data_IF_208441204628
#
_entry.id   IF_208441204628
#
_cell.length_a   1.000
_cell.length_b   1.000
_cell.length_c   1.000
_cell.angle_alpha   90.00
_cell.angle_beta   90.00
_cell.angle_gamma   90.00
#
_symmetry.space_group_name_H-M   'P 1'
#
loop_
_entity.id
_entity.type
_entity.pdbx_description
1 polymer ?
#
# COMPACT_ATOMS: atom_id res chain seq x y z
N UNK A 1 4.49 -2.36 7.86
CA UNK A 1 5.13 -2.97 8.72
C UNK A 1 6.51 -2.98 8.21
N UNK A 2 7.92 -2.38 9.04
CA UNK A 2 9.45 -2.32 8.83
C UNK A 2 10.04 -3.52 7.92
N UNK A 3 9.92 -3.43 6.58
CA UNK A 3 10.50 -4.25 5.74
C UNK A 3 11.05 -3.76 4.58
N UNK A 4 11.67 -4.21 3.39
CA UNK A 4 12.30 -3.80 2.20
C UNK A 4 12.27 -4.76 1.15
N UNK A 5 11.75 -6.29 1.56
CA UNK A 5 10.83 -7.35 0.60
C UNK A 5 10.14 -7.70 1.03
N UNK A 6 8.94 -8.58 0.80
CA UNK A 6 7.81 -10.05 1.10
C UNK A 6 7.58 -9.94 -0.63
N UNK A 7 7.29 -11.74 -0.26
CA UNK A 7 6.50 -12.58 -1.57
C UNK A 7 7.64 -12.14 -2.57
N UNK A 8 8.72 -12.61 -2.93
CA UNK A 8 9.67 -12.57 -3.80
C UNK A 8 10.20 -11.09 -4.39
N UNK A 9 9.48 -10.07 -3.84
CA UNK A 9 9.59 -8.56 -4.57
C UNK A 9 9.99 -7.54 -3.53
N UNK A 10 10.88 -6.45 -3.99
CA UNK A 10 11.50 -5.29 -3.35
C UNK A 10 10.17 -4.43 -3.12
N UNK A 11 9.49 -4.41 -1.78
CA UNK A 11 8.35 -4.02 -1.62
C UNK A 11 8.83 -3.18 -0.18
N UNK A 12 8.62 -2.03 -0.22
CA UNK A 12 8.57 -1.29 1.13
C UNK A 12 7.53 -0.39 2.08
N UNK A 13 7.82 -1.03 2.95
CA UNK A 13 6.46 -0.87 4.24
C UNK A 13 5.36 -0.95 3.90
N UNK A 14 4.64 -1.18 3.09
CA UNK A 14 3.51 -1.84 2.90
C UNK A 14 3.67 -2.81 1.30
N UNK A 15 3.06 -3.98 1.56
CA UNK A 15 2.41 -4.83 0.00
C UNK A 15 1.21 -5.30 0.14
N UNK A 16 0.98 -5.62 -0.98
CA UNK A 16 -0.49 -6.67 -0.97
C UNK A 16 -0.02 -7.51 -1.87
N UNK A 17 -0.36 -8.86 -0.71
CA UNK A 17 0.20 -10.16 -1.74
C UNK A 17 -0.89 -11.23 -1.66
N UNK A 18 -0.80 -11.94 -2.91
CA UNK A 18 -1.43 -13.34 -3.45
C UNK A 18 -1.68 -14.22 -2.57
N UNK A 19 -2.48 -14.55 -1.86
CA UNK A 19 -2.47 -15.36 -0.91
C UNK A 19 -2.50 -16.56 -1.52
N UNK A 20 -2.91 -17.34 -2.53
CA UNK A 20 -2.53 -18.52 -3.61
C UNK A 20 -1.49 -18.81 -3.76
N UNK A 21 -0.38 -17.17 -4.34
CA UNK A 21 1.37 -17.61 -4.23
C UNK A 21 2.14 -17.14 -3.58
N UNK A 22 1.56 -16.54 -2.50
CA UNK A 22 2.69 -15.75 -1.42
C UNK A 22 3.58 -14.72 -2.15
N UNK A 23 2.99 -14.13 -3.69
CA UNK A 23 3.90 -13.09 -3.98
C UNK A 23 3.53 -11.80 -4.00
N UNK A 24 3.95 -10.97 -4.04
CA UNK A 24 3.82 -9.35 -4.31
C UNK A 24 3.12 -9.31 -5.25
N UNK A 25 2.23 -8.32 -4.97
CA UNK A 25 0.96 -7.99 -6.46
C UNK A 25 1.68 -6.70 -7.26
N UNK A 26 1.57 -6.00 -7.96
CA UNK A 26 2.01 -4.58 -8.44
C UNK A 26 1.70 -3.25 -7.38
N UNK A 27 1.37 -3.63 -6.66
CA UNK A 27 1.15 -2.56 -5.94
C UNK A 27 2.35 -2.30 -5.31
N UNK A 28 2.89 -1.32 -5.11
CA UNK A 28 4.26 -0.26 -4.49
C UNK A 28 4.16 1.02 -5.19
N UNK A 29 4.00 1.66 -3.49
CA UNK A 29 4.18 2.87 -3.32
C UNK A 29 5.73 3.74 -3.41
N UNK A 30 6.80 2.81 -3.38
CA UNK A 30 8.05 3.08 -3.10
C UNK A 30 8.48 2.76 -0.90
N UNK A 31 9.77 3.73 -0.75
CA UNK A 31 9.61 4.08 0.11
C UNK A 31 9.42 5.31 0.86
N UNK A 32 8.09 4.79 1.16
CA UNK A 32 7.23 5.35 2.26
C UNK A 32 6.93 4.94 3.75
N UNK A 33 6.94 6.57 4.52
CA UNK A 33 6.19 5.45 5.94
C UNK A 33 5.13 5.55 5.97
N UNK A 34 4.41 4.28 6.90
CA UNK A 34 3.34 4.14 6.83
C UNK A 34 3.11 4.29 8.43
N UNK A 35 2.53 4.75 8.74
CA UNK A 35 1.84 5.23 9.66
C UNK A 35 0.45 4.63 10.78
N UNK A 36 -0.40 4.34 9.78
CA UNK A 36 -1.46 3.83 9.93
C UNK A 36 -2.20 2.91 8.65
N UNK A 37 -3.10 2.47 9.18
CA UNK A 37 -3.56 1.11 8.51
C UNK A 37 -4.98 0.72 9.06
N UNK A 38 -6.03 0.67 8.20
CA UNK A 38 -7.64 0.54 8.56
C UNK A 38 -8.39 0.28 7.30
N UNK A 39 -9.18 -0.63 7.46
CA UNK A 39 -10.55 -1.10 6.45
C UNK A 39 -11.86 -1.15 7.07
N UNK A 40 -12.72 -0.92 6.10
CA UNK A 40 -14.16 -1.42 6.48
C UNK A 40 -14.84 -2.37 5.79
N UNK A 41 -13.94 -3.08 5.30
CA UNK A 41 -14.02 -4.39 4.38
C UNK A 41 -14.37 -4.64 2.95
N UNK A 42 -14.16 -2.89 2.41
CA UNK A 42 -14.70 -2.57 0.85
C UNK A 42 -13.17 -1.70 0.43
N UNK A 43 -12.63 -0.48 1.37
CA UNK A 43 -11.73 0.36 1.36
C UNK A 43 -10.83 -0.16 2.30
N UNK A 44 -9.64 0.37 2.08
CA UNK A 44 -8.06 0.15 2.89
C UNK A 44 -7.95 1.90 3.34
N UNK A 45 -7.64 2.08 4.29
CA UNK A 45 -7.25 3.08 4.35
C UNK A 45 -5.44 3.48 4.90
N UNK A 46 -4.59 3.91 4.21
CA UNK A 46 -3.57 4.31 4.68
C UNK A 46 -3.07 5.65 4.99
N UNK A 47 -2.52 5.72 6.20
CA UNK A 47 -2.14 6.93 6.57
C UNK A 47 -0.13 7.12 7.15
N UNK A 48 0.14 8.22 6.35
CA UNK A 48 1.78 7.73 6.04
C UNK A 48 2.58 9.85 6.10
N UNK A 49 3.70 9.47 5.59
CA UNK A 49 3.94 10.49 5.00
C UNK A 49 3.89 10.43 3.55
N UNK A 50 3.09 10.76 3.23
CA UNK A 50 2.54 11.04 1.35
C UNK A 50 2.65 12.64 1.08
N UNK A 51 3.27 12.33 0.18
CA UNK A 51 2.65 13.81 -1.04
C UNK A 51 2.18 13.47 -2.10
N UNK A 52 2.19 12.15 -2.41
CA UNK A 52 1.71 11.05 -3.44
C UNK A 52 1.46 9.55 -2.88
N UNK A 53 0.48 9.08 -3.82
CA UNK A 53 0.17 7.68 -4.04
C UNK A 53 -0.56 6.91 -5.06
N UNK A 54 1.12 6.70 -5.62
CA UNK A 54 0.73 6.26 -7.05
C UNK A 54 1.11 7.62 -8.19
N UNK A 55 -0.25 7.91 -8.87
CA UNK A 55 -0.02 9.35 -9.61
C UNK A 55 -1.13 10.12 -9.38
N UNK A 56 -1.57 9.94 -8.13
CA UNK A 56 -2.51 11.30 -7.27
C UNK A 56 -1.82 11.93 -6.08
N UNK A 57 -1.74 13.14 -6.40
CA UNK A 57 -1.29 13.89 -5.20
C UNK A 57 -2.29 13.66 -3.67
N UNK A 58 -1.42 13.60 -2.47
CA UNK A 58 -2.27 12.83 -1.60
C UNK A 58 -1.21 13.57 0.01
N UNK A 59 -1.53 14.27 0.83
CA UNK A 59 -0.97 15.02 1.65
C UNK A 59 -1.29 14.14 2.68
N UNK A 60 -0.72 13.20 3.52
CA UNK A 60 -0.90 12.20 4.58
C UNK A 60 -1.63 10.94 4.60
N UNK A 61 -2.53 10.95 3.70
CA UNK A 61 -3.15 9.87 3.66
C UNK A 61 -4.00 9.35 2.15
N UNK A 62 -4.43 8.12 1.77
CA UNK A 62 -4.76 7.92 0.59
C UNK A 62 -6.05 6.36 1.21
N UNK A 63 -7.18 6.48 0.44
CA UNK A 63 -7.97 5.39 0.57
C UNK A 63 -7.76 4.73 -1.40
N UNK A 64 -7.78 3.13 -0.73
CA UNK A 64 -7.63 2.11 -2.20
C UNK A 64 -8.74 1.10 -1.75
N UNK A 65 -9.00 0.54 -2.70
CA UNK A 65 -9.82 -0.77 -2.46
C UNK A 65 -9.15 -2.07 -2.24
N UNK A 66 -10.00 -3.18 -1.86
CA UNK A 66 -8.98 -4.34 -1.64
C UNK A 66 -8.13 -5.06 -2.50
N UNK A 67 -8.15 -4.64 -3.92
CA UNK A 67 -7.93 -5.13 -5.28
C UNK A 67 -6.61 -4.01 -5.56
N UNK A 68 -6.05 -3.53 -4.50
CA UNK A 68 -5.08 -2.19 -4.69
C UNK A 68 -5.33 -1.20 -5.38
N UNK A 69 -6.16 -0.42 -6.08
CA UNK A 69 -6.55 0.33 -6.69
C UNK A 69 -7.19 1.72 -5.64
N UNK A 70 -5.94 2.55 -6.09
CA UNK A 70 -5.89 3.84 -5.40
C UNK A 70 -7.04 4.69 -6.21
N UNK A 71 -8.13 5.14 -5.34
CA UNK A 71 -9.28 5.71 -5.52
C UNK A 71 -8.31 7.38 -5.55
N UNK A 72 -8.99 8.44 -6.49
CA UNK A 72 -8.50 10.03 -6.63
C UNK A 72 -8.75 10.66 -5.67
#
# INVERSE_FOLDING_TARGET
>A
GSFTSIGGQFRNNLAELNTSTSSATSLNLGTKTIYALDTNGTQIYVGGDFEYAGTYSRNGFFVMDTSGNIQP
#
